data_IF_900923996095
#
_entry.id   IF_900923996095
#
_cell.length_a   1.000
_cell.length_b   1.000
_cell.length_c   1.000
_cell.angle_alpha   90.00
_cell.angle_beta   90.00
_cell.angle_gamma   90.00
#
_symmetry.space_group_name_H-M   'P 1'
#
loop_
_entity.id
_entity.type
_entity.pdbx_description
1 polymer ?
#
# COMPACT_ATOMS: atom_id res chain seq x y z
N UNK A 1 2.46 16.20 -9.88
CA UNK A 1 2.70 14.75 -9.34
C UNK A 1 2.72 14.08 -10.17
N UNK A 2 3.86 13.40 -11.19
CA UNK A 2 4.05 12.72 -11.88
C UNK A 2 4.25 11.03 -11.73
N UNK A 3 3.96 10.28 -11.63
CA UNK A 3 3.83 8.51 -11.24
C UNK A 3 5.16 8.15 -11.79
N UNK A 4 6.00 7.53 -11.63
CA UNK A 4 7.34 7.10 -12.84
C UNK A 4 6.58 5.83 -13.25
N UNK A 5 7.40 5.72 -14.64
CA UNK A 5 6.31 3.81 -14.95
C UNK A 5 7.31 3.21 -14.28
N UNK A 6 8.51 2.95 -13.68
CA UNK A 6 9.09 2.25 -12.88
C UNK A 6 7.88 2.27 -11.50
N UNK A 7 7.45 2.81 -11.28
CA UNK A 7 6.59 2.33 -9.86
C UNK A 7 5.25 1.72 -10.71
N UNK A 8 4.55 2.01 -11.52
CA UNK A 8 3.76 1.13 -12.68
C UNK A 8 4.02 -0.36 -12.96
N UNK A 9 5.12 -0.51 -13.35
CA UNK A 9 5.98 -1.49 -13.43
C UNK A 9 5.88 -2.23 -12.34
N UNK A 10 6.64 -1.86 -10.92
CA UNK A 10 7.05 -2.79 -10.21
C UNK A 10 5.30 -2.98 -9.23
N UNK A 11 4.46 -2.01 -9.49
CA UNK A 11 3.35 -2.36 -8.71
C UNK A 11 2.73 -3.77 -9.40
N UNK A 12 2.64 -3.30 -10.91
CA UNK A 12 1.76 -4.74 -12.01
C UNK A 12 2.59 -5.85 -11.41
N UNK A 13 4.12 -5.76 -12.04
CA UNK A 13 4.75 -7.12 -10.97
C UNK A 13 3.97 -7.45 -9.42
N UNK A 14 4.03 -6.81 -9.02
CA UNK A 14 3.45 -7.08 -7.39
C UNK A 14 2.40 -7.77 -7.46
N UNK A 15 1.56 -7.34 -8.57
CA UNK A 15 -0.07 -8.09 -8.92
C UNK A 15 -0.17 -9.12 -9.16
N UNK A 16 1.36 -9.40 -9.71
CA UNK A 16 1.07 -10.61 -10.98
C UNK A 16 1.65 -11.68 -10.56
N UNK A 17 2.77 -11.12 -9.59
CA UNK A 17 3.50 -12.70 -8.95
C UNK A 17 3.48 -12.75 -7.55
N UNK A 18 2.74 -11.87 -6.75
CA UNK A 18 2.21 -11.66 -5.57
C UNK A 18 3.43 -11.74 -4.22
N UNK A 19 4.18 -11.38 -5.09
CA UNK A 19 5.96 -11.38 -4.47
C UNK A 19 6.55 -10.51 -3.15
N UNK A 20 5.56 -9.98 -3.07
CA UNK A 20 5.64 -8.66 -1.79
C UNK A 20 4.52 -8.36 -1.57
N UNK A 21 4.71 -8.11 0.04
CA UNK A 21 3.26 -7.66 0.68
C UNK A 21 3.12 -6.28 0.79
N UNK A 22 4.19 -5.58 0.52
CA UNK A 22 3.97 -4.02 0.39
C UNK A 22 4.89 -3.54 -0.06
N UNK A 23 4.21 -2.24 -0.81
CA UNK A 23 5.45 -1.34 -1.37
C UNK A 23 5.12 0.04 -0.86
N UNK A 24 5.80 0.96 -0.23
CA UNK A 24 6.30 2.13 0.14
C UNK A 24 6.79 3.47 -1.16
N UNK A 25 6.15 4.14 -1.53
CA UNK A 25 6.29 5.25 -2.21
C UNK A 25 6.96 6.50 -1.63
N UNK A 26 7.91 7.34 -1.40
CA UNK A 26 8.24 8.43 -1.40
C UNK A 26 7.82 9.25 -2.47
N UNK A 27 7.58 10.89 -2.52
CA UNK A 27 7.91 11.69 -3.13
C UNK A 27 9.12 12.66 -2.94
N UNK A 28 9.62 12.41 -4.39
CA UNK A 28 11.12 12.94 -4.36
C UNK A 28 10.72 13.98 -5.44
N UNK A 29 11.46 15.16 -5.58
CA UNK A 29 11.65 16.55 -6.63
C UNK A 29 9.77 16.26 -7.29
N UNK A 30 8.84 16.18 -6.50
CA UNK A 30 7.58 16.35 -7.15
C UNK A 30 7.37 15.28 -7.80
N UNK A 31 7.77 14.07 -8.12
CA UNK A 31 8.05 12.76 -8.52
C UNK A 31 7.50 11.62 -7.49
N UNK A 32 6.62 10.68 -8.18
CA UNK A 32 6.64 9.44 -7.01
C UNK A 32 7.26 8.47 -7.65
N UNK A 33 8.23 7.92 -6.25
CA UNK A 33 9.22 6.96 -6.66
C UNK A 33 9.41 5.95 -6.08
N UNK A 34 9.55 4.82 -6.25
CA UNK A 34 9.50 3.62 -5.06
C UNK A 34 10.74 3.60 -4.16
N UNK A 35 10.38 3.88 -2.87
CA UNK A 35 11.40 3.58 -1.61
C UNK A 35 11.70 2.50 -0.98
N UNK A 36 10.74 1.91 -0.80
CA UNK A 36 10.96 0.09 -0.48
C UNK A 36 9.81 -0.84 -0.64
N UNK A 37 10.46 -1.92 -0.83
CA UNK A 37 9.69 -2.75 -1.54
C UNK A 37 9.59 -4.18 -0.38
N UNK A 38 8.53 -4.60 0.33
CA UNK A 38 8.48 -5.44 1.21
C UNK A 38 8.27 -7.00 0.81
N UNK A 39 8.97 -8.09 0.98
CA UNK A 39 8.92 -9.47 0.79
C UNK A 39 7.80 -10.05 1.43
N UNK A 40 7.03 -11.00 0.94
CA UNK A 40 6.23 -11.75 1.36
C UNK A 40 6.14 -11.74 2.63
N UNK A 41 7.44 -11.90 3.20
CA UNK A 41 7.78 -12.47 4.37
C UNK A 41 8.10 -11.75 5.44
N UNK A 42 7.76 -10.22 5.46
CA UNK A 42 7.95 -8.95 6.11
C UNK A 42 6.54 -8.66 6.73
N UNK A 43 6.57 -8.56 8.25
CA UNK A 43 5.35 -8.40 9.19
C UNK A 43 5.18 -7.05 8.56
N UNK A 44 3.64 -6.96 9.17
CA UNK A 44 3.40 -5.64 9.38
C UNK A 44 4.07 -4.56 10.26
N UNK A 45 5.07 -4.46 10.88
CA UNK A 45 5.35 -4.24 12.04
C UNK A 45 7.04 -3.48 11.17
N UNK A 46 7.43 -4.55 10.37
CA UNK A 46 8.94 -3.56 9.34
C UNK A 46 8.20 -2.75 8.55
N UNK A 47 6.98 -3.12 8.33
CA UNK A 47 6.01 -1.70 7.55
C UNK A 47 6.27 -0.72 7.76
N UNK A 48 5.55 -0.41 9.33
CA UNK A 48 5.33 0.34 9.69
C UNK A 48 6.33 0.95 10.53
N UNK A 49 7.43 0.34 11.08
CA UNK A 49 8.50 0.99 10.91
C UNK A 49 9.14 1.61 9.95
N UNK A 50 8.92 1.33 8.07
CA UNK A 50 9.78 1.88 7.19
C UNK A 50 8.73 3.39 7.16
N UNK A 51 7.76 3.84 7.59
CA UNK A 51 6.47 4.78 7.50
C UNK A 51 7.04 5.86 8.86
N UNK A 52 7.86 6.75 8.97
CA UNK A 52 8.14 7.90 9.65
C UNK A 52 6.99 8.66 9.73
N UNK A 53 6.45 8.84 10.61
CA UNK A 53 5.29 10.15 10.93
C UNK A 53 5.74 11.65 10.40
N UNK A 54 6.96 11.82 10.25
CA UNK A 54 7.40 12.78 9.47
C UNK A 54 7.53 12.96 8.16
N UNK A 55 7.40 12.20 7.24
CA UNK A 55 7.60 12.47 5.81
C UNK A 55 6.02 11.74 5.26
N UNK A 56 5.62 12.38 4.11
CA UNK A 56 4.83 12.65 3.10
C UNK A 56 5.17 10.65 2.33
N UNK A 57 4.38 9.42 2.44
CA UNK A 57 5.07 8.59 1.99
C UNK A 57 3.47 7.97 1.48
N UNK A 58 3.39 7.17 0.26
CA UNK A 58 2.50 6.64 -0.03
C UNK A 58 2.87 4.88 0.50
N UNK A 59 1.77 4.35 0.64
CA UNK A 59 2.23 2.75 0.74
C UNK A 59 0.90 2.02 0.35
N UNK A 60 1.46 0.70 -0.64
CA UNK A 60 0.30 -0.24 -0.83
C UNK A 60 0.44 -1.59 -0.41
N UNK A 61 -0.70 -1.98 0.30
CA UNK A 61 -0.22 -3.12 0.85
C UNK A 61 -1.29 -4.09 0.35
N UNK A 62 -0.69 -5.27 -0.14
CA UNK A 62 -1.77 -6.43 -0.06
C UNK A 62 -1.93 -7.31 0.71
N UNK A 63 -3.33 -7.13 1.31
CA UNK A 63 -4.04 -8.00 2.49
C UNK A 63 -4.63 -9.23 1.75
N UNK A 64 -3.82 -10.41 2.29
CA UNK A 64 -5.06 -11.81 1.52
C UNK A 64 -5.79 -12.04 3.55
N UNK A 65 -6.91 -12.06 3.04
CA UNK A 65 -8.16 -12.60 4.15
C UNK A 65 -8.34 -13.70 3.99
N UNK A 66 -8.68 -14.45 5.01
CA UNK A 66 -9.37 -15.93 4.56
C UNK A 66 -11.00 -15.56 4.68
N UNK A 67 -11.71 -15.51 3.95
CA UNK A 67 -13.24 -15.76 4.34
C UNK A 67 -13.71 -17.37 5.07
N UNK A 68 -14.89 -17.05 5.69
CA UNK A 68 -15.38 -18.46 6.57
C UNK A 68 -15.76 -19.33 5.87
N UNK A 69 -16.00 -19.54 4.30
CA UNK A 69 -15.91 -20.55 3.00
C UNK A 69 -14.52 -20.97 3.00
N UNK A 70 -13.48 -20.74 3.56
CA UNK A 70 -12.03 -20.52 2.63
C UNK A 70 -11.81 -20.12 1.77
N UNK A 71 -12.15 -19.18 1.07
CA UNK A 71 -11.93 -18.21 0.35
C UNK A 71 -10.30 -17.62 0.39
N UNK A 72 -9.48 -17.63 0.35
CA UNK A 72 -8.59 -16.92 0.25
C UNK A 72 -8.94 -15.76 -1.03
N UNK A 73 -8.89 -14.25 -0.70
CA UNK A 73 -9.60 -13.20 -1.17
C UNK A 73 -8.32 -11.93 -0.74
N UNK A 74 -7.36 -11.85 -2.20
CA UNK A 74 -6.69 -10.88 -1.45
C UNK A 74 -6.99 -9.54 -1.95
N UNK A 75 -7.17 -8.12 -1.29
CA UNK A 75 -7.71 -7.30 -1.80
C UNK A 75 -6.14 -6.00 -1.62
N UNK A 76 -5.86 -5.14 -2.47
CA UNK A 76 -5.11 -4.07 -2.62
C UNK A 76 -5.73 -3.14 -1.92
N UNK A 77 -4.77 -2.49 -1.04
CA UNK A 77 -5.01 -1.15 -0.17
C UNK A 77 -4.20 -0.69 -0.25
N UNK A 78 -4.35 0.77 -0.79
CA UNK A 78 -3.45 2.22 -1.26
C UNK A 78 -3.50 2.64 -0.10
N UNK A 79 -2.37 3.49 0.75
CA UNK A 79 -2.60 3.91 2.12
C UNK A 79 -1.75 5.12 1.81
N UNK A 80 -2.29 6.68 2.19
CA UNK A 80 -1.93 7.51 2.10
C UNK A 80 -1.83 8.10 3.36
N UNK A 81 -0.32 8.29 3.68
CA UNK A 81 0.21 9.01 4.99
C UNK A 81 -0.40 10.55 5.17
N UNK A 82 -1.27 11.17 4.16
CA UNK A 82 -1.31 12.65 3.90
C UNK A 82 -2.55 13.04 3.34
N UNK A 83 -3.62 13.97 3.75
CA UNK A 83 -4.94 14.17 3.33
C UNK A 83 -5.10 14.47 1.39
N UNK A 84 -3.75 14.25 0.82
CA UNK A 84 -3.45 14.51 -0.52
C UNK A 84 -3.72 13.68 -1.66
N UNK A 85 -5.11 13.42 -2.16
CA UNK A 85 -5.13 12.92 -3.20
C UNK A 85 -4.11 12.22 -3.96
N UNK A 86 -3.62 11.30 -4.30
CA UNK A 86 -3.29 10.61 -6.01
C UNK A 86 -3.88 11.19 -6.75
N UNK A 87 -3.29 12.19 -7.61
CA UNK A 87 -4.03 13.05 -8.85
C UNK A 87 -3.92 11.42 -10.09
N UNK A 88 -3.51 10.23 -10.06
CA UNK A 88 -2.79 9.39 -10.45
C UNK A 88 -3.25 8.06 -10.09
N UNK A 89 -4.08 7.73 -9.62
CA UNK A 89 -3.88 6.21 -8.84
C UNK A 89 -3.41 4.98 -9.81
N UNK A 90 -2.66 4.30 -9.12
CA UNK A 90 -2.32 2.98 -9.94
C UNK A 90 -3.71 2.54 -10.13
N UNK A 91 -3.50 1.94 -11.89
CA UNK A 91 -4.73 0.73 -11.64
C UNK A 91 -4.78 -0.55 -11.25
N UNK A 92 -5.71 -0.60 -10.50
CA UNK A 92 -6.48 -2.01 -9.89
C UNK A 92 -6.06 -2.02 -8.35
N UNK A 93 -6.06 -1.02 -7.80
CA UNK A 93 -6.12 -0.50 -6.37
C UNK A 93 -7.67 -0.70 -5.88
N UNK A 94 -8.03 -1.19 -5.16
CA UNK A 94 -9.46 -2.10 -4.79
C UNK A 94 -9.35 -1.27 -3.73
N UNK A 95 -9.19 -1.04 -3.00
CA UNK A 95 -9.30 0.36 -1.45
C UNK A 95 -8.12 1.84 -1.69
N UNK A 96 -8.81 2.77 -1.05
CA UNK A 96 -7.88 3.87 -0.85
C UNK A 96 -8.41 4.20 0.96
N UNK A 97 -6.93 3.71 1.79
CA UNK A 97 -6.97 4.06 3.03
C UNK A 97 -6.50 5.60 2.86
N UNK A 98 -6.90 6.26 3.66
CA UNK A 98 -5.99 7.87 4.05
C UNK A 98 -5.31 7.77 5.58
N UNK A 99 -4.54 7.35 5.90
CA UNK A 99 -4.13 6.99 7.48
C UNK A 99 -2.76 7.88 7.85
N UNK A 100 -3.26 9.41 8.41
CA UNK A 100 -2.11 10.25 9.04
C UNK A 100 -1.48 9.65 9.99
N UNK A 101 -2.18 8.72 10.53
CA UNK A 101 -1.33 8.11 11.89
C UNK A 101 -1.87 6.11 11.15
N UNK A 102 -0.11 5.73 11.95
CA UNK A 102 -0.02 4.12 11.84
C UNK A 102 -1.54 3.21 12.83
N UNK A 103 -1.82 4.10 13.50
CA UNK A 103 -2.95 3.82 14.15
C UNK A 103 -4.31 3.02 13.35
N UNK A 104 -4.38 4.31 12.59
CA UNK A 104 -5.27 4.70 11.61
C UNK A 104 -5.45 3.13 10.13
N UNK A 105 -3.93 2.56 10.49
CA UNK A 105 -4.00 1.33 9.46
C UNK A 105 -3.73 0.29 9.82
N UNK A 106 -4.29 0.48 11.13
CA UNK A 106 -5.05 -0.98 11.77
C UNK A 106 -5.87 -2.31 11.46
N UNK A 107 -5.25 -3.24 11.18
CA UNK A 107 -6.55 -4.57 10.37
C UNK A 107 -7.85 -4.18 10.52
N UNK A 108 -8.09 -3.90 12.09
CA UNK A 108 -9.38 -3.75 12.19
C UNK A 108 -10.58 -2.66 11.10
N UNK A 109 -9.67 -1.56 10.53
CA UNK A 109 -10.00 -0.43 10.00
C UNK A 109 -10.50 -1.09 8.35
N UNK A 110 -8.56 -1.78 8.40
CA UNK A 110 -8.80 -2.53 6.56
C UNK A 110 -10.14 -3.37 6.47
N UNK A 111 -10.30 -3.95 7.33
CA UNK A 111 -11.01 -5.10 7.30
C UNK A 111 -12.57 -4.97 7.58
N UNK A 112 -13.02 -3.44 7.90
CA UNK A 112 -13.84 -3.23 8.11
C UNK A 112 -14.52 -2.32 6.31
N UNK A 113 -13.73 -2.42 5.71
CA UNK A 113 -13.87 -1.27 4.57
C UNK A 113 -13.87 -2.69 3.54
N UNK A 114 -13.38 -3.80 3.57
CA UNK A 114 -13.76 -4.94 3.45
C UNK A 114 -15.40 -5.58 3.13
N UNK A 115 -15.80 -5.30 3.87
CA UNK A 115 -17.60 -6.14 4.03
C UNK A 115 -18.17 -5.44 2.88
#
# INVERSE_FOLDING_TARGET
MAVSDECKLKFMELIAKRNCRFIIFKIENQEVVVEKLGIPDEAYEDFTASQPASERRYAVFNLDFITDQSFQKGKLFFIACSKGRFKSQPDGIQVELQATDPSEMSFDIVKGRTT
#
